data_IF_640547181920
#
_entry.id   IF_640547181920
#
_cell.length_a   1.000
_cell.length_b   1.000
_cell.length_c   1.000
_cell.angle_alpha   90.00
_cell.angle_beta   90.00
_cell.angle_gamma   90.00
#
_symmetry.space_group_name_H-M   'P 1'
#
loop_
_entity.id
_entity.type
_entity.pdbx_description
1 polymer ?
#
# COMPACT_ATOMS: atom_id res chain seq x y z
N UNK A 1 -21.41 -20.47 -0.75
CA UNK A 1 -20.87 -19.77 0.29
C UNK A 1 -19.71 -20.98 0.94
N UNK A 2 -18.71 -21.37 0.64
CA UNK A 2 -17.40 -22.23 0.54
C UNK A 2 -16.63 -21.47 2.00
N UNK A 3 -16.65 -22.29 2.73
CA UNK A 3 -16.09 -21.98 4.36
C UNK A 3 -14.59 -21.87 3.67
N UNK A 4 -13.79 -22.25 2.52
CA UNK A 4 -12.75 -21.80 2.62
C UNK A 4 -11.90 -20.47 2.53
N UNK A 5 -13.63 -19.57 2.13
CA UNK A 5 -13.18 -18.28 1.64
C UNK A 5 -13.27 -17.26 2.50
N UNK A 6 -14.03 -17.16 3.41
CA UNK A 6 -13.69 -17.07 5.01
C UNK A 6 -12.67 -16.85 5.36
N UNK A 7 -12.06 -18.58 5.71
CA UNK A 7 -10.51 -18.80 6.37
C UNK A 7 -9.34 -17.94 6.01
N UNK A 8 -9.29 -17.90 4.72
CA UNK A 8 -8.48 -17.04 3.92
C UNK A 8 -8.17 -15.61 4.16
N UNK A 9 -9.52 -14.80 4.44
CA UNK A 9 -9.41 -13.73 4.62
C UNK A 9 -8.76 -13.49 5.83
N UNK A 10 -9.66 -14.05 7.18
CA UNK A 10 -9.23 -14.03 8.53
C UNK A 10 -8.20 -13.89 8.81
N UNK A 11 -7.07 -15.46 7.84
CA UNK A 11 -5.58 -15.50 8.30
C UNK A 11 -5.01 -14.51 7.73
N UNK A 12 -5.29 -13.95 6.58
CA UNK A 12 -4.52 -12.81 6.02
C UNK A 12 -4.99 -11.70 6.98
N UNK A 13 -5.91 -11.10 7.52
CA UNK A 13 -6.45 -9.99 7.95
C UNK A 13 -5.39 -10.11 9.45
N UNK A 14 -5.31 -11.93 10.01
CA UNK A 14 -4.59 -11.52 11.39
C UNK A 14 -3.22 -11.72 10.82
N UNK A 15 -2.70 -12.00 10.07
CA UNK A 15 -0.88 -11.93 9.30
C UNK A 15 -0.66 -10.18 9.24
N UNK A 16 -1.68 -9.75 9.05
CA UNK A 16 -1.70 -8.20 8.64
C UNK A 16 -1.74 -7.33 9.81
N UNK A 17 -2.52 -8.20 10.87
CA UNK A 17 -2.38 -7.47 12.12
C UNK A 17 -1.19 -7.04 12.70
N UNK A 18 -0.84 -8.22 12.89
CA UNK A 18 1.16 -8.49 13.85
C UNK A 18 1.72 -6.84 13.74
N UNK A 19 1.77 -7.31 12.16
CA UNK A 19 2.96 -5.95 12.40
C UNK A 19 2.52 -4.37 12.46
N UNK A 20 0.77 -4.25 12.49
CA UNK A 20 -0.09 -3.21 12.93
C UNK A 20 -0.06 -2.47 14.42
N UNK A 21 0.12 -3.89 15.00
CA UNK A 21 -0.40 -3.90 16.52
C UNK A 21 1.53 -3.62 16.84
N UNK A 22 2.19 -4.29 16.57
CA UNK A 22 3.87 -4.15 16.49
C UNK A 22 4.05 -2.61 16.82
N UNK A 23 3.94 -1.81 15.08
CA UNK A 23 3.54 -0.78 14.85
C UNK A 23 3.30 0.33 16.23
N UNK A 24 1.83 0.52 16.56
CA UNK A 24 1.55 0.79 17.53
C UNK A 24 1.87 0.83 18.87
N UNK A 25 2.79 -0.29 19.16
CA UNK A 25 3.48 -0.35 20.49
C UNK A 25 4.76 0.24 20.06
N UNK A 26 5.44 0.76 19.22
CA UNK A 26 6.81 1.67 18.97
C UNK A 26 6.06 3.28 18.54
N UNK A 27 5.03 3.46 18.13
CA UNK A 27 4.49 4.21 17.83
C UNK A 27 3.85 5.35 18.82
N UNK A 28 3.19 4.82 19.77
CA UNK A 28 2.28 5.63 20.91
C UNK A 28 3.41 6.13 21.69
N UNK A 29 4.46 5.24 22.53
CA UNK A 29 5.53 5.63 23.28
C UNK A 29 6.33 6.96 22.71
N UNK A 30 7.10 6.50 21.23
CA UNK A 30 7.36 7.64 21.00
C UNK A 30 6.65 9.02 20.35
N UNK A 31 5.34 9.10 20.36
CA UNK A 31 5.07 10.42 20.41
C UNK A 31 4.87 10.84 22.14
N UNK A 32 4.82 9.96 22.95
CA UNK A 32 5.00 10.24 24.30
C UNK A 32 5.86 10.98 25.05
N UNK A 33 7.26 10.57 24.63
CA UNK A 33 8.50 10.44 24.85
C UNK A 33 9.58 11.25 24.28
N UNK A 34 9.27 11.48 22.77
CA UNK A 34 10.11 12.43 21.79
C UNK A 34 9.09 13.44 20.84
N UNK A 35 9.82 14.76 21.72
CA UNK A 35 8.87 15.55 20.48
C UNK A 35 9.25 15.33 18.65
N UNK A 36 8.25 15.37 17.79
CA UNK A 36 8.12 15.03 16.82
C UNK A 36 9.65 15.96 15.69
N UNK A 37 9.63 17.08 16.40
CA UNK A 37 10.92 18.40 15.75
C UNK A 37 11.64 17.81 16.02
N UNK A 38 12.46 17.31 17.13
CA UNK A 38 13.77 16.48 17.77
C UNK A 38 13.56 14.87 16.61
N UNK A 39 12.54 14.61 16.44
CA UNK A 39 12.62 13.39 15.24
C UNK A 39 12.76 13.52 13.86
N UNK A 40 12.77 14.82 13.15
CA UNK A 40 12.27 15.12 12.46
C UNK A 40 13.69 15.61 12.15
N UNK A 41 14.37 16.65 12.70
CA UNK A 41 16.26 16.97 12.97
C UNK A 41 16.87 15.66 12.87
N UNK A 42 16.78 14.40 13.81
CA UNK A 42 17.54 13.35 13.71
C UNK A 42 17.57 12.33 12.54
N UNK A 43 16.57 12.40 11.87
CA UNK A 43 16.09 11.71 10.51
C UNK A 43 16.91 12.37 9.36
N UNK A 44 16.65 13.60 9.56
CA UNK A 44 17.56 14.05 7.90
C UNK A 44 18.82 14.65 8.24
N UNK A 45 19.56 14.33 9.65
CA UNK A 45 20.72 14.24 9.54
C UNK A 45 21.46 13.25 9.75
N UNK A 46 20.71 11.97 8.76
CA UNK A 46 21.57 10.53 8.64
C UNK A 46 20.82 10.13 7.69
N UNK A 47 21.56 10.05 6.34
CA UNK A 47 21.52 9.09 5.02
C UNK A 47 20.03 8.31 4.94
N UNK A 48 19.91 7.12 6.21
CA UNK A 48 20.02 6.10 5.99
C UNK A 48 18.44 6.44 6.08
N UNK A 49 17.84 6.92 7.78
CA UNK A 49 16.69 7.69 8.29
C UNK A 49 16.10 8.42 7.10
N UNK A 50 17.04 9.10 6.13
CA UNK A 50 16.05 9.84 5.52
C UNK A 50 15.55 9.59 4.46
N UNK A 51 16.26 8.15 3.91
CA UNK A 51 16.08 7.42 2.78
C UNK A 51 14.98 6.58 3.23
N UNK A 52 14.30 6.21 4.75
CA UNK A 52 13.66 5.10 5.42
C UNK A 52 12.23 5.97 4.70
N UNK A 53 12.48 7.82 5.04
CA UNK A 53 11.79 8.59 5.18
C UNK A 53 10.98 9.26 3.63
N UNK A 54 11.62 8.96 2.80
CA UNK A 54 11.52 9.23 1.73
C UNK A 54 10.66 7.94 1.29
N UNK A 55 11.33 6.94 1.57
CA UNK A 55 10.46 5.43 1.54
C UNK A 55 8.80 5.69 2.23
N UNK A 56 8.53 6.04 2.89
CA UNK A 56 7.26 6.19 3.84
C UNK A 56 6.88 7.26 2.68
N UNK A 57 7.12 7.98 1.92
CA UNK A 57 6.78 9.44 1.49
C UNK A 57 6.34 8.65 0.28
N UNK A 58 6.99 7.60 -0.54
CA UNK A 58 7.20 7.24 -1.66
C UNK A 58 5.70 6.03 -1.44
N UNK A 59 5.45 5.08 -0.32
CA UNK A 59 4.48 4.14 -0.12
C UNK A 59 2.98 5.05 -0.45
N UNK A 60 2.93 6.66 0.36
CA UNK A 60 1.75 7.15 0.09
C UNK A 60 1.44 7.63 -1.05
N UNK A 61 2.24 7.49 -2.26
CA UNK A 61 1.41 7.26 -3.88
C UNK A 61 0.96 5.85 -4.12
N UNK A 62 0.85 4.96 -2.91
CA UNK A 62 -0.57 3.89 -2.92
C UNK A 62 -1.29 4.40 -2.11
N UNK A 63 -1.25 4.28 -0.89
CA UNK A 63 -2.11 4.34 -0.02
C UNK A 63 -2.71 5.23 0.34
N UNK A 64 -2.63 6.56 -0.55
CA UNK A 64 -3.54 7.60 -0.06
C UNK A 64 -4.59 7.50 -1.52
N UNK A 65 -4.31 7.03 -3.17
CA UNK A 65 -5.24 7.11 -3.77
C UNK A 65 -6.14 5.77 -3.38
N UNK A 66 -5.84 4.65 -2.53
CA UNK A 66 -6.05 3.63 -2.38
C UNK A 66 -7.24 3.92 -1.26
N UNK A 67 -6.75 4.57 -0.33
CA UNK A 67 -7.74 4.70 0.63
C UNK A 67 -9.12 5.63 0.56
N UNK A 68 -8.70 7.15 -0.42
CA UNK A 68 -9.68 7.82 -1.08
C UNK A 68 -10.78 6.69 -2.08
N UNK A 69 -10.29 6.01 -2.82
CA UNK A 69 -11.47 5.46 -3.52
C UNK A 69 -12.13 4.50 -3.02
N UNK A 70 -11.64 3.85 -1.67
CA UNK A 70 -12.22 3.41 -0.85
C UNK A 70 -13.44 3.61 0.01
N UNK A 71 -13.42 5.43 -0.16
CA UNK A 71 -14.05 5.65 0.75
C UNK A 71 -15.62 6.12 0.45
N UNK A 72 -16.60 5.84 1.34
CA UNK A 72 -17.81 6.15 1.05
C UNK A 72 -18.27 7.87 1.54
N UNK A 73 -17.69 8.45 1.18
CA UNK A 73 -18.14 9.90 0.57
C UNK A 73 -16.73 10.68 0.91
N UNK A 74 -16.67 11.99 0.24
CA UNK A 74 -15.66 12.49 0.19
C UNK A 74 -15.01 13.09 1.46
N UNK A 75 -16.24 13.45 2.46
CA UNK A 75 -15.76 14.12 3.69
C UNK A 75 -15.08 12.43 4.09
N UNK A 76 -15.49 11.48 4.30
CA UNK A 76 -14.86 10.57 4.61
C UNK A 76 -13.49 10.39 4.25
N UNK A 77 -13.48 10.63 3.22
CA UNK A 77 -12.19 10.05 2.22
C UNK A 77 -11.02 11.51 2.35
N UNK A 78 -11.03 12.22 2.71
CA UNK A 78 -10.65 13.63 3.23
C UNK A 78 -10.24 13.25 4.48
N UNK A 79 -10.88 12.69 6.05
CA UNK A 79 -10.85 12.09 7.35
C UNK A 79 -9.54 11.49 6.88
N UNK A 80 -10.13 10.03 6.31
CA UNK A 80 -8.89 8.76 6.20
C UNK A 80 -7.61 9.38 5.58
N UNK A 81 -7.75 10.25 4.48
CA UNK A 81 -6.14 11.14 3.72
C UNK A 81 -5.10 11.48 4.96
N UNK A 82 -6.56 12.21 5.77
CA UNK A 82 -5.46 13.00 6.26
C UNK A 82 -5.06 12.16 7.90
N UNK A 83 -6.32 10.83 8.00
CA UNK A 83 -5.13 10.47 9.18
C UNK A 83 -3.99 9.61 8.65
N UNK A 84 -4.26 8.83 7.72
CA UNK A 84 -2.92 8.06 7.27
C UNK A 84 -1.84 8.70 6.55
N UNK A 85 -2.37 10.22 6.83
CA UNK A 85 -1.10 10.68 6.15
C UNK A 85 -0.26 11.51 7.43
N UNK A 86 -0.96 11.88 8.60
CA UNK A 86 -0.59 12.28 10.04
C UNK A 86 0.30 11.03 10.52
N UNK A 87 -0.43 9.40 10.64
CA UNK A 87 -0.59 8.88 11.56
C UNK A 87 0.46 7.34 10.80
N UNK A 88 -0.07 7.90 9.29
CA UNK A 88 1.15 6.78 8.89
C UNK A 88 0.26 5.01 8.57
N UNK A 89 1.13 4.15 8.70
CA UNK A 89 0.57 2.92 8.01
C UNK A 89 -0.43 1.92 9.84
N UNK A 90 0.00 2.55 10.68
CA UNK A 90 -0.99 2.07 11.92
C UNK A 90 -2.30 2.16 11.45
N UNK A 91 -2.94 3.74 10.74
CA UNK A 91 -4.18 3.66 10.46
C UNK A 91 -4.20 2.98 9.22
N UNK A 92 -3.25 3.08 8.01
CA UNK A 92 -3.75 2.64 6.94
C UNK A 92 -3.95 1.12 6.56
N UNK A 93 -3.46 0.64 7.46
CA UNK A 93 -2.81 -0.87 7.17
C UNK A 93 -4.15 -1.63 8.41
N UNK A 94 -4.40 -0.63 9.57
CA UNK A 94 -5.78 -1.24 10.21
C UNK A 94 -7.04 -0.95 9.31
N UNK A 95 -6.96 0.09 8.60
CA UNK A 95 -8.55 0.04 7.65
C UNK A 95 -8.42 -1.01 6.54
N UNK A 96 -7.15 -1.10 6.08
CA UNK A 96 -7.05 -2.53 5.17
C UNK A 96 -7.43 -3.95 6.13
N UNK A 97 -6.72 -4.59 6.89
CA UNK A 97 -7.65 -5.32 7.86
C UNK A 97 -9.23 -5.33 8.63
N UNK A 98 -9.53 -3.80 8.37
CA UNK A 98 -10.84 -4.03 8.83
C UNK A 98 -11.72 -4.54 7.44
N UNK A 99 -11.41 -3.86 6.60
CA UNK A 99 -11.94 -4.35 5.12
C UNK A 99 -11.33 -5.40 4.68
N UNK A 100 -10.91 -6.16 5.04
CA UNK A 100 -10.71 -7.67 4.59
C UNK A 100 -11.26 -8.44 5.59
N UNK A 101 -11.57 -8.25 7.21
CA UNK A 101 -12.12 -8.87 8.16
C UNK A 101 -13.76 -8.68 7.82
N UNK A 102 -14.01 -7.61 7.52
CA UNK A 102 -15.46 -7.07 7.60
C UNK A 102 -16.27 -6.96 6.06
N UNK A 103 -15.40 -7.66 5.10
CA UNK A 103 -15.84 -8.46 3.55
C UNK A 103 -17.16 -9.57 4.06
N UNK A 104 -18.23 -9.69 3.26
CA UNK A 104 -19.10 -10.55 2.99
C UNK A 104 -18.66 -12.10 2.26
N UNK A 105 -17.32 -11.51 1.02
CA UNK A 105 -17.20 -12.14 -0.22
C UNK A 105 -15.73 -12.87 0.14
N UNK A 106 -14.85 -13.29 -1.03
CA UNK A 106 -14.03 -13.56 -1.21
C UNK A 106 -12.30 -12.50 -0.68
N UNK A 107 -11.48 -12.90 -0.38
CA UNK A 107 -10.19 -11.70 -0.25
C UNK A 107 -10.09 -10.94 -1.35
N UNK A 108 -9.99 -11.22 -2.67
CA UNK A 108 -9.75 -10.65 -3.81
C UNK A 108 -11.35 -9.33 -3.62
N UNK A 109 -12.69 -10.30 -3.79
CA UNK A 109 -13.77 -8.68 -3.37
C UNK A 109 -13.49 -8.07 -2.46
N UNK A 110 -12.73 -8.22 -1.18
CA UNK A 110 -12.91 -7.73 0.29
C UNK A 110 -11.32 -6.39 0.01
N UNK A 111 -10.20 -6.79 -1.11
CA UNK A 111 -9.45 -5.87 -1.62
C UNK A 111 -9.28 -4.90 -2.65
N UNK A 112 -10.18 -5.55 -3.59
CA UNK A 112 -10.53 -4.56 -4.68
C UNK A 112 -11.92 -4.59 -5.03
N UNK A 113 -12.92 -4.05 -4.41
CA UNK A 113 -13.93 -3.63 -4.69
C UNK A 113 -14.60 -3.52 -5.56
N UNK A 114 -14.63 -3.74 -6.85
CA UNK A 114 -15.20 -2.33 -8.28
C UNK A 114 -16.52 -2.50 -7.99
N UNK A 115 -17.31 -3.43 -7.19
CA UNK A 115 -19.00 -3.49 -7.63
C UNK A 115 -19.55 -2.48 -6.26
N UNK A 116 -18.81 -1.51 -6.13
CA UNK A 116 -19.60 -0.82 -4.88
C UNK A 116 -18.49 0.49 -5.21
N UNK A 117 -18.66 1.24 -6.30
CA UNK A 117 -18.26 2.63 -6.10
C UNK A 117 -18.48 3.16 -5.02
N UNK A 118 -17.70 3.54 -3.84
CA UNK A 118 -18.29 4.07 -2.90
C UNK A 118 -18.93 5.37 -3.21
N UNK A 119 -17.82 6.17 -3.87
CA UNK A 119 -18.29 7.87 -4.69
C UNK A 119 -17.47 7.37 -5.86
N UNK A 120 -18.77 7.93 -6.59
CA UNK A 120 -18.28 8.37 -8.10
C UNK A 120 -17.71 10.03 -7.96
N UNK A 121 -16.07 9.24 -8.37
CA UNK A 121 -15.31 10.52 -8.88
C UNK A 121 -15.84 10.64 -9.82
N UNK A 122 -15.54 12.16 -9.91
CA UNK A 122 -15.90 12.83 -11.44
C UNK A 122 -14.55 12.68 -12.31
N UNK A 123 -14.95 11.65 -13.41
CA UNK A 123 -14.88 11.39 -14.39
C UNK A 123 -13.35 11.68 -14.71
N UNK A 124 -12.42 11.10 -13.94
CA UNK A 124 -10.64 11.58 -14.15
C UNK A 124 -9.92 10.68 -15.28
N UNK A 125 -10.53 10.43 -16.32
CA UNK A 125 -10.52 9.07 -17.67
C UNK A 125 -9.27 9.88 -18.35
N UNK A 126 -8.40 10.40 -17.83
CA UNK A 126 -7.06 10.73 -18.70
C UNK A 126 -6.01 11.43 -18.06
N UNK A 127 -6.62 12.77 -17.89
CA UNK A 127 -5.69 14.47 -16.67
C UNK A 127 -5.00 13.87 -15.53
N UNK A 128 -6.44 13.13 -14.84
CA UNK A 128 -5.86 12.73 -13.36
C UNK A 128 -4.76 11.43 -13.38
N UNK A 129 -4.98 10.91 -14.24
CA UNK A 129 -3.94 9.39 -14.31
C UNK A 129 -2.49 10.01 -14.58
N UNK A 130 -2.79 10.62 -15.89
CA UNK A 130 -1.76 11.61 -16.26
C UNK A 130 -0.75 12.79 -14.90
N UNK A 131 -1.10 12.72 -14.60
CA UNK A 131 -0.92 13.62 -13.28
C UNK A 131 -0.09 13.10 -12.08
N UNK A 132 -1.12 12.06 -11.91
CA UNK A 132 -0.88 10.85 -10.59
C UNK A 132 1.16 10.03 -11.23
N UNK A 133 0.60 9.88 -12.64
CA UNK A 133 1.66 9.43 -13.48
C UNK A 133 3.03 10.34 -13.14
N UNK A 134 3.16 11.61 -13.43
CA UNK A 134 3.96 12.20 -13.35
C UNK A 134 4.22 12.62 -12.04
N UNK A 135 3.32 12.66 -11.02
CA UNK A 135 4.09 12.50 -9.54
C UNK A 135 5.15 11.43 -9.14
N UNK A 136 4.27 10.33 -9.31
CA UNK A 136 4.87 8.82 -9.27
C UNK A 136 5.66 8.87 -9.52
N UNK A 137 6.37 9.19 -10.71
CA UNK A 137 7.67 9.26 -11.64
C UNK A 137 8.77 10.23 -10.93
N UNK A 138 7.93 11.02 -10.70
CA UNK A 138 8.74 12.22 -10.04
C UNK A 138 8.96 11.89 -8.30
N UNK A 139 8.44 11.14 -8.28
CA UNK A 139 9.00 10.64 -6.23
C UNK A 139 9.34 9.65 -6.81
N UNK A 140 9.44 8.12 -7.63
CA UNK A 140 10.29 7.20 -7.51
C UNK A 140 11.79 7.71 -8.13
N UNK A 141 11.95 8.76 -8.85
CA UNK A 141 12.94 9.30 -9.20
C UNK A 141 13.94 10.20 -8.26
N UNK A 142 13.42 10.39 -7.62
CA UNK A 142 13.74 10.77 -5.81
C UNK A 142 14.27 10.00 -4.85
N UNK A 143 13.06 8.85 -5.12
CA UNK A 143 13.74 7.66 -3.74
C UNK A 143 14.89 7.10 -4.60
N UNK A 144 14.96 6.86 -5.54
CA UNK A 144 16.06 5.77 -6.28
C UNK A 144 17.18 6.60 -6.30
N UNK A 145 17.51 8.33 -6.85
CA UNK A 145 18.45 8.71 -6.48
C UNK A 145 19.12 8.98 -5.44
N UNK A 146 18.33 8.97 -4.14
CA UNK A 146 18.27 9.01 -3.12
C UNK A 146 18.75 7.20 -2.32
N UNK A 147 18.05 6.82 -2.26
CA UNK A 147 18.95 5.63 -2.30
C UNK A 147 20.03 4.98 -2.83
N UNK A 148 20.59 5.27 -3.86
CA UNK A 148 21.21 5.10 -4.47
C UNK A 148 22.88 6.15 -3.46
N UNK A 149 22.52 7.49 -3.30
CA UNK A 149 22.87 8.45 -2.53
C UNK A 149 23.16 8.09 -0.63
N UNK A 150 22.95 7.26 -0.66
CA UNK A 150 22.56 6.42 0.93
C UNK A 150 23.99 5.36 0.90
N UNK A 151 23.72 4.53 -0.10
CA UNK A 151 24.65 3.36 -0.33
C UNK A 151 26.34 4.03 -0.95
N UNK A 152 25.72 4.99 -1.39
CA UNK A 152 27.71 5.52 -1.63
C UNK A 152 28.53 6.14 -0.39
N UNK A 153 27.36 6.79 0.68
CA UNK A 153 27.31 8.10 1.20
C UNK A 153 27.82 7.28 2.55
N UNK A 154 27.07 5.92 2.97
CA UNK A 154 27.26 5.47 4.54
C UNK A 154 27.21 4.34 4.48
N UNK A 155 27.65 3.13 4.85
CA UNK A 155 27.58 1.48 4.88
C UNK A 155 26.11 0.89 5.24
N UNK A 156 25.77 0.25 5.16
CA UNK A 156 24.25 -0.49 5.55
C UNK A 156 24.24 -0.27 6.59
N UNK A 157 25.06 -0.90 7.47
CA UNK A 157 25.77 -1.46 8.87
C UNK A 157 25.47 -0.46 9.75
N UNK A 158 25.92 0.92 9.64
CA UNK A 158 26.22 2.27 10.26
C UNK A 158 24.58 3.18 9.71
N UNK A 159 24.42 2.45 8.85
CA UNK A 159 22.66 3.25 8.88
C UNK A 159 21.41 2.36 9.64
N UNK A 160 21.95 0.91 9.63
CA UNK A 160 21.03 0.39 10.36
C UNK A 160 21.11 0.71 11.98
N UNK A 161 22.68 0.84 12.23
CA UNK A 161 23.03 0.80 13.67
C UNK A 161 22.12 2.56 14.56
N UNK A 162 22.22 3.04 13.57
CA UNK A 162 21.75 4.67 13.86
C UNK A 162 19.89 4.41 13.73
N UNK A 163 19.23 3.62 12.99
CA UNK A 163 18.06 3.48 13.19
C UNK A 163 17.73 2.73 14.33
N UNK A 164 18.22 2.17 14.56
CA UNK A 164 17.74 0.94 15.74
C UNK A 164 18.41 1.79 17.47
N UNK A 165 19.06 2.53 17.23
CA UNK A 165 19.20 3.74 18.08
C UNK A 165 18.83 4.72 18.28
N UNK A 166 18.13 5.18 17.38
CA UNK A 166 16.86 6.45 17.58
C UNK A 166 15.41 6.41 17.15
N UNK A 167 14.84 6.47 18.05
CA UNK A 167 13.19 6.80 18.91
C UNK A 167 12.50 7.22 16.80
N UNK A 168 12.63 8.06 16.69
CA UNK A 168 11.80 8.41 15.50
C UNK A 168 12.29 7.77 13.74
N UNK A 169 13.67 7.39 13.76
CA UNK A 169 14.07 6.31 12.67
C UNK A 169 13.66 4.91 12.99
N UNK A 170 13.40 4.64 13.79
CA UNK A 170 13.04 2.83 14.10
C UNK A 170 11.63 3.07 13.99
N UNK A 171 10.58 3.99 14.35
CA UNK A 171 9.19 3.95 14.00
C UNK A 171 9.48 4.36 12.78
N UNK A 172 9.65 5.11 12.05
CA UNK A 172 9.50 5.55 10.33
C UNK A 172 9.66 3.73 9.82
N UNK A 173 10.89 2.97 10.30
CA UNK A 173 11.14 1.82 9.78
C UNK A 173 10.29 0.71 10.00
N UNK A 174 9.88 0.68 10.85
CA UNK A 174 8.72 -0.22 11.40
C UNK A 174 7.20 0.18 10.47
N UNK A 175 6.85 1.59 10.59
CA UNK A 175 6.43 2.25 9.66
C UNK A 175 6.02 1.79 8.13
N UNK A 176 7.43 1.78 7.37
CA UNK A 176 7.77 1.37 6.17
C UNK A 176 7.76 -0.01 5.88
N UNK A 177 8.06 -0.73 6.86
CA UNK A 177 7.89 -2.55 6.54
C UNK A 177 6.10 -2.83 7.02
N UNK A 178 5.78 -2.09 7.79
CA UNK A 178 3.71 -2.37 7.90
C UNK A 178 3.78 -1.74 6.32
N UNK A 179 3.70 -0.55 5.74
CA UNK A 179 3.32 -0.65 4.68
C UNK A 179 3.58 -1.69 3.46
N UNK A 180 4.81 -1.79 3.52
CA UNK A 180 5.18 -3.04 2.11
C UNK A 180 4.53 -4.52 2.59
N UNK A 181 4.11 -5.12 4.01
CA UNK A 181 2.98 -5.48 3.87
C UNK A 181 1.31 -5.73 3.50
N UNK A 182 1.35 -4.59 3.90
CA UNK A 182 -0.59 -3.68 2.93
C UNK A 182 -0.15 -4.38 1.08
N UNK A 183 0.73 -3.16 0.71
CA UNK A 183 1.20 -3.13 -0.47
C UNK A 183 1.38 -4.98 -1.49
N UNK A 184 2.07 -5.78 -0.65
CA UNK A 184 2.40 -7.08 -0.99
C UNK A 184 1.08 -7.75 -1.23
N UNK A 185 0.34 -7.58 -0.11
CA UNK A 185 -1.32 -8.44 0.16
C UNK A 185 -2.09 -7.91 -0.58
N UNK A 186 -2.02 -6.65 -1.30
CA UNK A 186 -2.43 -5.89 -2.77
C UNK A 186 -2.11 -6.37 -3.98
N UNK A 187 -0.81 -6.63 -4.35
CA UNK A 187 0.19 -6.65 -5.53
C UNK A 187 -0.82 -8.54 -5.61
N UNK A 188 -0.18 -9.24 -4.30
CA UNK A 188 -0.20 -10.60 -4.91
C UNK A 188 -1.58 -11.20 -5.14
N UNK A 189 -2.83 -10.37 -4.48
CA UNK A 189 -4.38 -10.39 -4.96
C UNK A 189 -4.93 -10.04 -6.25
N UNK A 190 -4.53 -9.00 -6.72
CA UNK A 190 -4.37 -8.62 -8.17
C UNK A 190 -3.34 -9.18 -9.16
N UNK A 191 -2.23 -9.67 -8.98
CA UNK A 191 -1.65 -10.36 -9.92
C UNK A 191 -2.15 -11.70 -9.94
N UNK A 192 -2.32 -12.41 -9.14
CA UNK A 192 -2.95 -13.81 -8.70
C UNK A 192 -4.86 -13.98 -9.78
N UNK A 193 -5.03 -12.64 -9.65
CA UNK A 193 -6.18 -12.81 -10.70
C UNK A 193 -5.77 -12.78 -11.74
N UNK A 194 -5.17 -12.58 -12.08
CA UNK A 194 -4.73 -12.25 -13.98
C UNK A 194 -3.85 -13.78 -13.91
N UNK A 195 -3.68 -14.67 -12.78
CA UNK A 195 -3.07 -15.98 -12.96
C UNK A 195 -1.53 -15.77 -13.36
N UNK A 196 -1.10 -14.61 -13.15
CA UNK A 196 0.30 -14.36 -13.10
C UNK A 196 1.25 -14.59 -11.80
N UNK A 197 1.43 -16.08 -11.80
CA UNK A 197 2.01 -16.21 -10.43
C UNK A 197 3.44 -15.56 -10.62
N UNK A 198 4.14 -15.94 -11.25
CA UNK A 198 5.78 -15.28 -11.60
C UNK A 198 5.73 -14.18 -11.68
N UNK A 199 5.14 -12.66 -12.09
CA UNK A 199 5.01 -11.64 -11.70
C UNK A 199 4.50 -11.24 -10.51
N UNK A 200 3.52 -12.14 -10.30
CA UNK A 200 3.27 -11.68 -8.50
C UNK A 200 4.84 -12.47 -7.48
N UNK A 201 5.43 -13.42 -7.88
CA UNK A 201 6.70 -13.18 -6.83
C UNK A 201 7.65 -12.52 -7.16
N UNK A 202 7.74 -12.17 -8.85
CA UNK A 202 9.08 -10.98 -9.11
C UNK A 202 8.80 -9.38 -7.73
N UNK A 203 7.39 -9.53 -8.16
CA UNK A 203 7.23 -7.75 -7.48
C UNK A 203 6.96 -8.31 -6.13
N UNK A 204 6.94 -9.30 -5.22
CA UNK A 204 6.80 -9.24 -3.67
C UNK A 204 8.42 -9.74 -3.94
N UNK A 205 9.10 -10.19 -4.10
CA UNK A 205 10.43 -10.25 -3.76
C UNK A 205 11.08 -9.23 -4.03
N UNK A 206 10.92 -8.21 -5.18
CA UNK A 206 11.25 -6.57 -5.26
C UNK A 206 10.73 -6.02 -4.49
N UNK A 207 9.63 -5.72 -3.86
CA UNK A 207 9.41 -5.13 -2.56
C UNK A 207 9.78 -5.30 -1.57
N UNK A 208 10.09 -6.42 -1.34
CA UNK A 208 10.74 -6.90 0.14
C UNK A 208 12.41 -6.43 0.08
N UNK A 209 12.88 -6.33 -0.85
CA UNK A 209 14.63 -5.60 -1.10
C UNK A 209 14.31 -4.23 -1.45
N UNK A 210 13.40 -3.61 -2.45
CA UNK A 210 13.56 -2.92 -2.95
C UNK A 210 12.38 -1.31 -2.07
N UNK A 211 12.25 -1.76 -1.34
CA UNK A 211 11.15 -0.85 -0.81
C UNK A 211 9.94 -0.47 -1.42
N UNK A 212 9.22 0.79 -1.39
CA UNK A 212 8.51 1.06 -1.47
C UNK A 212 8.55 2.04 -3.09
N UNK A 213 9.97 2.14 -3.26
CA UNK A 213 10.31 2.29 -4.71
C UNK A 213 9.92 1.47 -6.51
N UNK A 214 9.77 0.14 -6.05
CA UNK A 214 9.21 -0.93 -6.57
C UNK A 214 7.53 -1.00 -6.66
N UNK A 215 6.95 -0.32 -5.18
CA UNK A 215 5.38 0.10 -5.33
C UNK A 215 4.81 1.53 -7.04
N UNK A 216 5.88 2.51 -6.42
CA UNK A 216 5.64 3.46 -7.90
C UNK A 216 5.93 2.75 -8.79
N UNK A 217 7.03 1.88 -9.29
CA UNK A 217 7.38 0.95 -10.43
C UNK A 217 6.42 0.10 -10.67
N UNK A 218 5.48 -0.45 -9.73
CA UNK A 218 4.26 -1.51 -10.30
C UNK A 218 3.21 -0.59 -10.45
N UNK A 219 2.47 0.60 -9.90
CA UNK A 219 1.67 1.29 -10.14
C UNK A 219 2.13 2.58 -11.56
N UNK A 220 3.09 2.54 -12.29
CA UNK A 220 3.22 3.36 -13.54
C UNK A 220 2.81 1.85 -14.26
N UNK A 221 3.82 0.55 -13.93
CA UNK A 221 3.16 -0.91 -14.60
C UNK A 221 1.90 -0.61 -14.97
N UNK A 222 1.37 -0.85 -13.98
CA UNK A 222 -0.01 -1.39 -14.30
C UNK A 222 -0.94 -0.02 -14.55
N UNK A 223 -0.65 0.77 -14.49
CA UNK A 223 -1.33 2.58 -15.07
C UNK A 223 -0.89 2.82 -16.89
N UNK A 224 0.49 2.42 -17.13
CA UNK A 224 1.09 2.64 -18.37
C UNK A 224 0.74 1.07 -19.27
N UNK A 225 0.79 -0.59 -18.70
CA UNK A 225 0.23 -1.56 -19.44
C UNK A 225 -1.41 -1.89 -19.26
N UNK A 226 -1.08 -2.89 -18.57
CA UNK A 226 -2.75 -3.69 -18.46
C UNK A 226 -4.04 -2.59 -18.31
N UNK A 227 -3.55 -1.61 -17.49
CA UNK A 227 -5.38 -0.47 -17.23
C UNK A 227 -5.11 0.95 -18.15
N UNK A 228 -3.53 0.40 -19.10
CA UNK A 228 -4.08 1.47 -19.63
C UNK A 228 -5.06 2.27 -20.16
N UNK A 229 -5.51 3.79 -20.31
CA UNK A 229 -6.71 4.39 -20.49
C UNK A 229 -7.74 4.06 -19.51
N UNK A 230 -7.57 3.40 -18.46
CA UNK A 230 -8.55 3.58 -17.41
C UNK A 230 -8.15 4.29 -16.48
N UNK A 231 -9.93 4.84 -15.31
CA UNK A 231 -9.51 5.52 -14.66
C UNK A 231 -8.72 5.07 -13.45
N UNK A 232 -8.23 6.55 -12.32
CA UNK A 232 -7.55 5.83 -11.09
C UNK A 232 -8.38 5.15 -10.23
N UNK A 233 -9.70 5.27 -10.07
CA UNK A 233 -10.20 4.23 -9.31
C UNK A 233 -10.34 2.99 -9.85
N UNK A 234 -10.54 2.46 -10.98
CA UNK A 234 -10.37 1.06 -11.74
C UNK A 234 -8.98 0.59 -12.34
N UNK A 235 -7.88 1.62 -11.67
CA UNK A 235 -6.47 1.19 -11.42
C UNK A 235 -6.67 0.25 -10.12
N UNK A 236 -6.90 1.05 -9.05
CA UNK A 236 -6.79 1.39 -7.56
C UNK A 236 -7.51 -0.09 -7.17
N UNK A 237 -8.98 -0.26 -7.75
CA UNK A 237 -9.65 -1.24 -7.21
C UNK A 237 -10.25 -2.43 -8.01
N UNK A 238 -9.78 -1.94 -9.14
CA UNK A 238 -9.62 -3.12 -10.61
C UNK A 238 -10.80 -2.92 -11.21
N UNK A 239 -11.05 -2.48 -12.16
CA UNK A 239 -11.96 -2.37 -13.43
C UNK A 239 -12.06 -2.83 -14.35
N UNK A 240 -11.87 -4.24 -14.35
CA UNK A 240 -11.67 -4.96 -15.12
C UNK A 240 -13.09 -6.06 -15.94
N UNK A 241 -13.92 -6.06 -17.45
CA UNK A 241 -14.72 -6.84 -17.52
C UNK A 241 -14.59 -7.96 -17.14
N UNK A 242 -15.28 -8.46 -16.67
CA UNK A 242 -16.09 -9.22 -15.80
C UNK A 242 -14.94 -10.60 -16.65
N UNK A 243 -14.84 -11.90 -16.29
CA UNK A 243 -14.78 -12.86 -16.93
C UNK A 243 -15.55 -13.20 -16.65
N UNK A 244 -16.78 -14.06 -17.40
CA UNK A 244 -18.12 -14.74 -16.86
C UNK A 244 -18.10 -15.81 -16.14
N UNK A 245 -16.68 -16.24 -15.83
CA UNK A 245 -16.41 -17.33 -15.19
C UNK A 245 -16.67 -17.59 -13.33
N UNK A 246 -16.93 -16.65 -13.14
CA UNK A 246 -17.22 -16.27 -11.46
C UNK A 246 -18.89 -16.52 -11.53
N UNK A 247 -19.54 -17.08 -12.44
CA UNK A 247 -20.89 -17.89 -12.45
C UNK A 247 -20.56 -19.28 -11.99
N UNK A 248 -20.36 -19.43 -10.90
CA UNK A 248 -20.93 -21.11 -9.90
C UNK A 248 -21.41 -22.26 -11.24
N UNK A 249 -20.75 -23.16 -11.18
CA UNK A 249 -21.15 -24.09 -12.32
C UNK A 249 -21.72 -25.17 -11.53
N UNK A 250 -22.75 -24.52 -10.91
CA UNK A 250 -23.49 -25.60 -10.17
C UNK A 250 -25.06 -24.99 -9.80
N UNK A 251 -26.10 -25.06 -11.28
CA UNK A 251 -27.16 -24.98 -11.23
C UNK A 251 -27.38 -25.47 -12.60
N UNK A 252 -27.85 -26.62 -12.61
CA UNK A 252 -27.82 -28.12 -13.41
C UNK A 252 -29.22 -27.46 -14.10
N UNK A 253 -29.08 -26.81 -15.13
CA UNK A 253 -30.32 -26.66 -16.25
C UNK A 253 -30.89 -27.66 -16.59
N UNK A 254 -31.88 -27.76 -15.59
CA UNK A 254 -33.08 -29.26 -15.96
C UNK A 254 -34.26 -28.82 -16.70
N UNK A 255 -34.72 -28.26 -17.78
CA UNK A 255 -35.74 -28.68 -18.64
C UNK A 255 -35.35 -28.89 -19.86
#
# INVERSE_FOLDING_TARGET
MTASSSATRWVVGAILAVPVVYFATVLFPAIANVSISVGFNHIISNVWATSALIDYVTGLTFTLPYMWFRSPNAVVGVVVVLLCFGMGNVVSVALFVFFIVSGRSSLRHAILPLDHPLHAAPNTKTWGVTIFQSIAAAIGVIYWAYLIYAVVTEPVSAGWAFITSDTWSYVTFVDVITGIAMVVTYVLVRELRADNVIAALLWFLALLFLGNGVTVVYLLYVTWGPMAGRSLEEVFLWGGPETPSEQDPLVGKSH
#
